data_IF_570149951652
#
_entry.id   IF_570149951652
#
_cell.length_a   1.000
_cell.length_b   1.000
_cell.length_c   1.000
_cell.angle_alpha   90.00
_cell.angle_beta   90.00
_cell.angle_gamma   90.00
#
_symmetry.space_group_name_H-M   'P 1'
#
loop_
_entity.id
_entity.type
_entity.pdbx_description
1 polymer ?
#
# COMPACT_ATOMS: atom_id res chain seq x y z
N UNK A 1 -4.35 -11.31 0.61
CA UNK A 1 -4.03 -11.23 1.82
C UNK A 1 -5.70 -10.45 2.07
N UNK A 2 -6.81 -10.44 3.37
CA UNK A 2 -8.25 -9.88 3.22
C UNK A 2 -7.88 -8.65 3.58
N UNK A 3 -9.49 -7.74 3.03
CA UNK A 3 -9.75 -6.36 2.74
C UNK A 3 -9.28 -5.85 4.45
N UNK A 4 -9.99 -6.70 5.92
CA UNK A 4 -9.66 -6.56 6.73
C UNK A 4 -9.01 -5.68 7.22
N UNK A 5 -7.59 -6.87 6.44
CA UNK A 5 -6.16 -6.85 7.13
C UNK A 5 -5.16 -5.29 6.55
N UNK A 6 -5.84 -5.50 4.90
CA UNK A 6 -5.00 -5.08 3.99
C UNK A 6 -5.55 -3.09 5.06
N UNK A 7 -6.99 -3.01 4.85
CA UNK A 7 -7.27 -1.85 5.56
C UNK A 7 -6.75 -1.11 6.75
N UNK A 8 -6.36 -2.14 7.75
CA UNK A 8 -5.50 -1.89 9.19
C UNK A 8 -3.95 -1.24 8.94
N UNK A 9 -3.49 -2.05 7.73
CA UNK A 9 -2.41 -1.80 7.44
C UNK A 9 -2.18 -0.53 6.72
N UNK A 10 -2.77 -0.12 5.53
CA UNK A 10 -2.78 0.91 4.87
C UNK A 10 -3.01 2.14 5.96
N UNK A 11 -3.65 1.66 7.02
CA UNK A 11 -3.79 3.24 7.73
C UNK A 11 -2.51 3.06 8.98
N UNK A 12 -1.82 2.13 9.33
CA UNK A 12 -0.77 2.32 9.66
C UNK A 12 0.59 2.77 9.10
N UNK A 13 0.26 2.67 7.88
CA UNK A 13 1.54 3.00 7.01
C UNK A 13 1.28 4.56 6.68
N UNK A 14 -0.30 5.24 6.85
CA UNK A 14 -0.55 6.68 7.11
C UNK A 14 -1.78 7.01 6.21
N UNK A 15 -2.26 5.73 5.29
CA UNK A 15 -3.33 5.94 4.33
C UNK A 15 -4.56 6.51 4.82
N UNK A 16 -5.47 7.29 4.85
CA UNK A 16 -6.72 7.51 5.36
C UNK A 16 -7.52 6.41 4.62
N UNK A 17 -7.49 6.06 2.62
CA UNK A 17 -8.15 5.31 2.42
C UNK A 17 -7.62 3.95 1.24
N UNK A 18 -8.25 3.06 1.05
CA UNK A 18 -7.78 2.15 0.04
C UNK A 18 -7.51 2.81 -0.78
N UNK A 19 -8.57 4.00 -1.62
CA UNK A 19 -7.95 4.15 -2.75
C UNK A 19 -7.35 5.45 -2.83
N UNK A 20 -7.02 6.39 -1.93
CA UNK A 20 -5.45 6.98 -1.82
C UNK A 20 -4.25 6.41 -2.07
N UNK A 21 -4.47 4.79 -1.08
CA UNK A 21 -3.13 4.08 -1.62
C UNK A 21 -3.04 3.42 -2.75
N UNK A 22 -4.15 3.02 -3.78
CA UNK A 22 -4.72 2.88 -4.98
C UNK A 22 -3.90 3.63 -6.22
N UNK A 23 -4.20 4.80 -5.79
CA UNK A 23 -3.90 5.84 -6.23
C UNK A 23 -2.46 6.83 -6.53
N UNK A 24 -1.69 6.20 -5.42
CA UNK A 24 -0.45 6.40 -4.57
C UNK A 24 0.44 5.55 -5.67
N UNK A 25 0.41 4.35 -5.92
CA UNK A 25 0.69 3.36 -5.83
C UNK A 25 0.50 2.85 -7.78
N UNK A 26 -0.30 3.74 -8.18
CA UNK A 26 -0.44 3.97 -9.87
C UNK A 26 -1.91 2.75 -10.10
N UNK A 27 -2.28 2.40 -9.18
CA UNK A 27 -3.84 1.58 -9.27
C UNK A 27 -5.09 1.94 -9.19
N UNK A 28 -5.83 1.82 -10.00
CA UNK A 28 -7.37 2.27 -10.39
C UNK A 28 -7.68 2.26 -9.01
N UNK A 29 -7.99 3.07 -8.09
CA UNK A 29 -9.13 3.17 -6.53
C UNK A 29 -10.05 2.10 -7.01
N UNK A 30 -10.88 1.98 -7.76
CA UNK A 30 -11.90 0.66 -8.22
C UNK A 30 -11.88 -0.09 -7.93
N UNK A 31 -10.31 -0.76 -8.43
CA UNK A 31 -9.64 -2.17 -8.21
C UNK A 31 -9.79 -2.50 -7.13
N UNK A 32 -10.04 -2.08 -5.68
CA UNK A 32 -10.03 -2.62 -4.37
C UNK A 32 -11.25 -2.95 -4.09
N UNK A 33 -12.20 -1.81 -4.37
CA UNK A 33 -13.75 -2.04 -4.44
C UNK A 33 -14.09 -3.01 -5.27
N UNK A 34 -13.65 -3.88 -6.16
CA UNK A 34 -13.94 -5.19 -6.85
C UNK A 34 -13.55 -6.56 -6.25
N UNK A 35 -12.21 -6.34 -5.59
CA UNK A 35 -11.66 -7.37 -5.19
C UNK A 35 -12.10 -8.21 -4.09
N UNK A 36 -12.74 -9.72 -4.01
CA UNK A 36 -12.76 -10.14 -2.84
C UNK A 36 -10.95 -10.67 -1.99
N UNK A 37 -10.21 -10.12 -2.80
CA UNK A 37 -9.07 -10.74 -1.96
C UNK A 37 -7.80 -10.02 -2.61
N UNK A 38 -7.02 -9.36 -2.18
CA UNK A 38 -5.97 -8.18 -2.64
C UNK A 38 -5.01 -9.07 -3.40
N UNK A 39 -5.00 -8.75 -4.66
CA UNK A 39 -3.48 -9.58 -5.15
C UNK A 39 -2.34 -9.98 -4.75
N UNK A 40 -1.38 -10.75 -5.05
CA UNK A 40 -0.21 -10.82 -4.54
C UNK A 40 1.08 -9.78 -4.39
N UNK A 41 0.80 -9.14 -5.76
CA UNK A 41 1.99 -7.99 -6.28
C UNK A 41 1.35 -7.04 -5.01
N UNK A 42 -0.09 -6.64 -5.03
CA UNK A 42 0.02 -5.13 -3.88
C UNK A 42 0.04 -5.65 -2.55
N UNK A 43 -0.46 -6.92 -2.37
CA UNK A 43 0.13 -7.82 -0.75
C UNK A 43 2.03 -7.35 -0.44
N UNK A 44 2.33 -7.76 -1.53
CA UNK A 44 4.09 -7.56 -1.10
C UNK A 44 4.32 -6.02 -1.26
N UNK A 45 3.72 -5.17 -2.10
CA UNK A 45 4.37 -3.58 -2.24
C UNK A 45 3.53 -3.28 -0.54
N UNK A 46 2.55 -3.88 -0.16
CA UNK A 46 1.86 -3.33 1.06
C UNK A 46 2.78 -3.67 2.09
N UNK A 47 3.10 -4.66 2.24
CA UNK A 47 3.95 -5.49 3.46
C UNK A 47 5.43 -4.75 3.20
N UNK A 48 6.03 -4.27 2.17
CA UNK A 48 7.52 -3.56 1.90
C UNK A 48 7.23 -2.28 2.99
N UNK A 49 6.07 -1.56 2.34
CA UNK A 49 5.45 -0.48 2.88
C UNK A 49 5.49 -0.33 4.36
N UNK A 50 4.81 -1.38 5.10
CA UNK A 50 4.57 -1.52 6.64
C UNK A 50 6.12 -1.70 7.18
N UNK A 51 6.87 -3.05 6.67
CA UNK A 51 8.42 -3.03 7.43
C UNK A 51 9.07 -1.45 6.90
N UNK A 52 9.07 -0.95 5.92
CA UNK A 52 9.73 0.30 5.93
C UNK A 52 9.32 1.48 7.35
N UNK A 53 8.21 1.35 7.40
CA UNK A 53 7.17 2.21 8.33
C UNK A 53 7.97 1.55 9.53
N UNK A 54 7.57 0.45 9.72
CA UNK A 54 8.28 0.60 11.40
C UNK A 54 10.09 0.44 11.41
N UNK A 55 10.81 0.29 10.80
CA UNK A 55 11.91 1.24 10.68
C UNK A 55 12.09 2.30 10.54
N UNK A 56 11.46 3.01 10.70
CA UNK A 56 11.28 5.19 10.86
C UNK A 56 11.35 5.38 9.34
N UNK A 57 10.80 4.92 8.40
CA UNK A 57 10.73 5.13 6.96
C UNK A 57 9.94 5.16 6.43
N UNK A 58 9.52 6.49 5.70
CA UNK A 58 8.20 6.90 5.68
C UNK A 58 8.01 6.22 3.69
N UNK A 59 6.61 6.08 3.59
CA UNK A 59 6.67 5.85 2.29
C UNK A 59 6.96 6.56 1.56
N UNK A 60 7.33 7.93 1.48
CA UNK A 60 7.64 8.71 0.05
C UNK A 60 9.03 8.22 -0.03
N UNK A 61 9.75 8.42 1.14
CA UNK A 61 11.29 8.01 1.11
C UNK A 61 11.59 6.78 -0.21
N UNK A 62 10.45 5.52 0.63
CA UNK A 62 10.62 4.82 -0.33
C UNK A 62 10.30 4.71 -1.71
N UNK A 63 9.36 5.42 -1.87
CA UNK A 63 8.73 6.06 -3.18
C UNK A 63 10.61 6.16 -4.07
N UNK A 64 10.53 7.71 -3.38
CA UNK A 64 11.69 8.04 -4.03
C UNK A 64 12.64 7.54 -4.40
N UNK A 65 13.66 6.46 -3.47
CA UNK A 65 14.38 5.30 -3.50
C UNK A 65 13.96 4.90 -4.61
N UNK A 66 13.14 4.08 -5.04
CA UNK A 66 12.18 3.07 -5.99
C UNK A 66 12.44 4.30 -7.72
N UNK A 67 12.62 5.16 -7.26
CA UNK A 67 12.82 5.87 -9.11
C UNK A 67 14.60 5.90 -9.09
N UNK A 68 15.12 4.85 -9.53
CA UNK A 68 16.08 4.26 -10.04
C UNK A 68 15.88 4.73 -11.57
N UNK A 69 17.00 5.52 -12.25
CA UNK A 69 17.16 6.06 -13.53
C UNK A 69 17.36 5.09 -14.36
#
# INVERSE_FOLDING_TARGET
>A
MNKKEFKKIIKEIGFTSQGKFAEHIGVKATTFTTYKTIPSHITRVTRLALLAKRNGIDFDEIQEAMKID
#
